data_IF_015782278413
#
_entry.id   IF_015782278413
#
_cell.length_a   1.000
_cell.length_b   1.000
_cell.length_c   1.000
_cell.angle_alpha   90.00
_cell.angle_beta   90.00
_cell.angle_gamma   90.00
#
_symmetry.space_group_name_H-M   'P 1'
#
loop_
_entity.id
_entity.type
_entity.pdbx_description
1 polymer ?
#
# COMPACT_ATOMS: atom_id res chain seq x y z
N UNK A 1 -0.22 -1.39 -20.22
CA UNK A 1 1.08 -1.91 -19.94
C UNK A 1 1.52 -3.07 -19.38
N UNK A 2 1.64 -4.12 -20.23
CA UNK A 2 1.51 -6.03 -19.74
C UNK A 2 2.48 -5.74 -18.35
N UNK A 3 1.64 -5.76 -17.02
CA UNK A 3 3.17 -6.34 -16.13
C UNK A 3 3.88 -7.39 -16.55
N UNK A 4 5.04 -6.93 -16.12
CA UNK A 4 5.87 -8.14 -16.31
C UNK A 4 6.24 -9.18 -15.36
N UNK A 5 5.76 -10.94 -15.41
CA UNK A 5 6.15 -11.68 -14.45
C UNK A 5 6.51 -11.80 -13.28
N UNK A 6 7.30 -10.97 -12.77
CA UNK A 6 8.03 -11.05 -11.90
C UNK A 6 8.64 -9.54 -11.56
N UNK A 7 8.59 -8.75 -12.40
CA UNK A 7 9.79 -7.49 -11.78
C UNK A 7 8.88 -5.95 -12.58
N UNK A 8 9.46 -4.92 -12.15
CA UNK A 8 9.35 -3.99 -12.69
C UNK A 8 10.08 -3.42 -13.19
N UNK A 9 10.38 -2.78 -14.31
CA UNK A 9 11.65 -1.76 -14.60
C UNK A 9 11.70 -0.70 -14.15
N UNK A 10 12.89 0.13 -13.65
CA UNK A 10 13.69 0.69 -13.39
C UNK A 10 14.31 1.33 -14.48
N UNK A 11 13.78 2.98 -14.97
CA UNK A 11 15.22 3.23 -15.74
C UNK A 11 16.37 4.22 -14.78
N UNK A 12 17.45 3.74 -15.10
CA UNK A 12 18.28 3.89 -14.24
C UNK A 12 18.96 5.71 -14.05
N UNK A 13 18.76 6.36 -13.11
CA UNK A 13 19.33 7.46 -13.48
C UNK A 13 20.93 7.83 -13.24
N UNK A 14 21.05 9.26 -13.51
CA UNK A 14 22.56 9.60 -13.19
C UNK A 14 23.41 9.17 -12.07
N UNK A 15 24.02 8.33 -12.43
CA UNK A 15 24.77 8.00 -10.76
C UNK A 15 24.46 7.25 -10.17
N UNK A 16 23.38 6.40 -10.40
CA UNK A 16 22.45 5.04 -10.04
C UNK A 16 23.51 3.69 -9.92
N UNK A 17 24.08 3.04 -8.80
CA UNK A 17 24.44 1.77 -8.68
C UNK A 17 23.64 1.13 -8.63
N UNK A 18 23.60 -0.40 -8.06
CA UNK A 18 23.19 -2.00 -7.88
C UNK A 18 22.36 -1.34 -6.41
N UNK A 19 23.62 -0.61 -5.57
CA UNK A 19 23.78 -0.36 -4.17
C UNK A 19 22.13 0.60 -3.99
N UNK A 20 22.83 1.69 -4.68
CA UNK A 20 21.62 2.69 -4.76
C UNK A 20 20.10 2.63 -5.08
N UNK A 21 20.32 1.71 -6.20
CA UNK A 21 18.79 1.11 -6.38
C UNK A 21 18.24 0.39 -5.94
N UNK A 22 18.90 -1.08 -4.74
CA UNK A 22 18.63 -1.85 -3.99
C UNK A 22 17.86 -1.35 -2.97
N UNK A 23 19.10 -0.60 -2.47
CA UNK A 23 18.76 0.42 -1.01
C UNK A 23 16.72 1.65 -1.30
N UNK A 24 16.81 1.87 -2.50
CA UNK A 24 15.69 2.63 -3.13
C UNK A 24 14.28 1.71 -3.29
N UNK A 25 14.80 0.60 -3.39
CA UNK A 25 13.33 -0.82 -3.34
C UNK A 25 13.58 -1.01 -2.58
N UNK A 26 14.62 -1.24 -1.27
CA UNK A 26 14.63 -1.81 -0.12
C UNK A 26 14.86 -3.89 -0.83
N UNK A 27 16.04 -3.86 -1.58
CA UNK A 27 16.10 -5.42 -2.07
C UNK A 27 18.02 -5.64 -1.56
N UNK A 28 18.46 -6.46 -1.81
CA UNK A 28 19.59 -7.05 -1.62
C UNK A 28 20.06 -6.82 -3.20
N UNK A 29 21.70 -6.16 -2.94
CA UNK A 29 22.20 -5.59 -4.11
C UNK A 29 22.53 -5.96 -4.97
N UNK A 30 23.03 -7.43 -4.24
CA UNK A 30 23.73 -8.61 -4.87
C UNK A 30 22.36 -9.24 -5.38
N UNK A 31 21.10 -9.43 -4.71
CA UNK A 31 20.07 -10.18 -5.88
C UNK A 31 20.12 -9.29 -6.99
N UNK A 32 19.35 -7.90 -7.37
CA UNK A 32 19.10 -6.95 -7.75
C UNK A 32 20.22 -7.36 -9.32
N UNK A 33 21.64 -7.02 -7.80
CA UNK A 33 23.06 -7.51 -9.30
C UNK A 33 22.41 -9.01 -10.10
N UNK A 34 22.18 -9.44 -9.53
CA UNK A 34 22.49 -11.07 -10.22
C UNK A 34 21.58 -11.36 -10.72
N UNK A 35 19.92 -10.58 -10.53
CA UNK A 35 18.47 -10.71 -11.77
C UNK A 35 18.64 -9.74 -12.69
N UNK A 36 19.47 -9.05 -13.08
CA UNK A 36 20.45 -8.02 -14.01
C UNK A 36 21.20 -8.63 -14.59
N UNK A 37 21.94 -9.39 -14.76
CA UNK A 37 22.98 -10.31 -15.20
C UNK A 37 24.37 -9.53 -15.10
N UNK A 38 24.57 -9.35 -13.79
CA UNK A 38 25.57 -8.80 -13.25
C UNK A 38 26.73 -7.17 -13.91
N UNK A 39 26.23 -6.62 -15.05
CA UNK A 39 27.16 -5.71 -15.52
C UNK A 39 26.74 -4.51 -14.86
N UNK A 40 27.51 -3.51 -14.56
CA UNK A 40 27.47 -2.31 -13.96
C UNK A 40 26.86 -1.45 -15.05
N UNK A 41 25.75 -0.65 -14.04
CA UNK A 41 24.62 0.20 -14.35
C UNK A 41 25.24 1.00 -15.71
N UNK A 42 24.50 1.66 -16.31
CA UNK A 42 25.00 2.92 -17.12
C UNK A 42 23.55 3.44 -17.23
N UNK A 43 23.41 5.05 -17.38
CA UNK A 43 22.93 5.85 -16.94
C UNK A 43 21.70 5.59 -18.62
N UNK A 44 19.88 5.61 -18.01
CA UNK A 44 19.03 5.16 -18.92
C UNK A 44 19.06 3.47 -18.77
N UNK A 45 20.07 3.07 -18.34
CA UNK A 45 19.67 1.12 -18.45
C UNK A 45 18.54 0.85 -17.74
N UNK A 46 17.78 0.06 -18.58
CA UNK A 46 16.67 -0.73 -17.54
C UNK A 46 16.98 -1.73 -16.91
N UNK A 47 16.69 -1.51 -15.48
CA UNK A 47 17.04 -2.38 -14.40
C UNK A 47 15.74 -2.80 -13.82
N UNK A 48 15.50 -4.45 -13.85
CA UNK A 48 14.12 -5.03 -13.28
C UNK A 48 14.83 -5.41 -12.08
N UNK A 49 13.51 -4.69 -11.36
CA UNK A 49 13.20 -4.72 -10.09
C UNK A 49 12.62 -5.87 -9.47
N UNK A 50 13.10 -7.10 -9.26
CA UNK A 50 12.65 -8.16 -8.71
C UNK A 50 11.18 -8.32 -7.56
N UNK A 51 10.43 -8.44 -8.05
CA UNK A 51 8.88 -8.57 -6.94
C UNK A 51 8.91 -9.78 -6.72
N UNK A 52 9.16 -10.31 -5.27
CA UNK A 52 8.90 -11.84 -4.58
C UNK A 52 6.93 -12.42 -5.18
N UNK A 53 7.52 -13.34 -5.51
CA UNK A 53 6.45 -13.85 -6.42
C UNK A 53 5.89 -14.44 -5.14
N UNK A 54 4.47 -13.79 -4.80
CA UNK A 54 3.20 -13.93 -3.50
C UNK A 54 3.41 -12.55 -3.07
N UNK A 55 2.43 -11.58 -3.74
CA UNK A 55 2.00 -10.52 -2.84
C UNK A 55 1.91 -10.60 -1.15
N UNK A 56 1.97 -9.01 -0.52
CA UNK A 56 2.58 -9.25 1.07
C UNK A 56 3.67 -9.10 1.67
N UNK A 57 4.65 -9.61 0.46
CA UNK A 57 6.34 -10.14 1.43
C UNK A 57 7.28 -8.63 1.21
N UNK A 58 7.16 -7.90 0.12
CA UNK A 58 7.98 -7.40 0.01
C UNK A 58 7.51 -5.62 -0.21
N UNK A 59 5.99 -5.51 0.71
CA UNK A 59 5.38 -4.45 0.63
C UNK A 59 5.00 -3.80 -0.88
N UNK A 60 4.32 -2.56 -1.04
CA UNK A 60 3.47 -2.29 -2.58
C UNK A 60 4.27 -1.34 -2.99
N UNK A 61 4.27 -1.83 -4.51
CA UNK A 61 4.85 -1.25 -5.39
C UNK A 61 3.76 -0.09 -6.00
N UNK A 62 4.28 1.02 -6.39
CA UNK A 62 2.74 1.95 -7.10
C UNK A 62 3.56 2.62 -8.20
N UNK A 63 3.08 2.99 -9.66
CA UNK A 63 3.34 3.20 -10.40
C UNK A 63 2.84 4.74 -10.70
N UNK A 64 3.22 5.61 -10.51
CA UNK A 64 2.54 7.04 -10.79
C UNK A 64 1.75 7.48 -11.99
N UNK A 65 0.80 7.72 -11.91
CA UNK A 65 -0.17 8.25 -13.48
C UNK A 65 0.12 9.52 -12.73
N UNK A 66 -0.46 10.35 -14.63
CA UNK A 66 -0.63 11.16 -14.70
C UNK A 66 -1.66 12.34 -14.12
N UNK A 67 -2.51 11.44 -13.13
CA UNK A 67 -3.75 12.44 -12.42
C UNK A 67 -3.33 11.97 -10.91
N UNK A 68 -2.26 11.73 -11.02
CA UNK A 68 -2.42 10.82 -9.01
C UNK A 68 -1.64 12.34 -8.59
N UNK A 69 -2.00 12.21 -7.22
CA UNK A 69 -1.19 13.54 -6.44
C UNK A 69 -1.05 12.67 -5.26
N UNK A 70 -0.05 13.06 -4.04
CA UNK A 70 0.14 12.19 -3.03
C UNK A 70 -0.94 12.03 -1.83
N UNK A 71 -2.23 12.94 -2.50
CA UNK A 71 -3.30 12.71 -1.28
C UNK A 71 -4.23 11.92 -1.92
N UNK A 72 -4.43 11.68 -3.22
CA UNK A 72 -5.15 10.84 -3.71
C UNK A 72 -4.94 9.21 -3.62
N UNK A 73 -3.01 8.62 -3.62
CA UNK A 73 -2.39 7.63 -2.96
C UNK A 73 -2.54 7.63 -1.81
N UNK A 74 -2.38 8.62 -0.77
CA UNK A 74 -2.52 8.40 0.55
C UNK A 74 -4.17 7.86 0.88
N UNK A 75 -4.72 8.83 0.12
CA UNK A 75 -6.49 7.74 0.50
C UNK A 75 -6.64 6.61 -0.29
N UNK A 76 -6.09 6.53 -1.60
CA UNK A 76 -6.38 4.96 -1.93
C UNK A 76 -6.00 4.15 -0.77
N UNK A 77 -4.72 3.82 -0.22
CA UNK A 77 -3.73 3.12 0.54
C UNK A 77 -4.37 2.96 1.30
N UNK A 78 -5.03 4.18 1.89
CA UNK A 78 -4.63 4.71 3.82
C UNK A 78 -4.15 4.69 4.33
N UNK A 79 -2.54 4.89 3.67
CA UNK A 79 -1.16 5.15 4.45
C UNK A 79 -1.59 6.96 4.63
N UNK A 80 -0.88 7.30 5.55
CA UNK A 80 -0.14 8.81 5.78
C UNK A 80 0.18 9.18 4.55
N UNK A 81 0.39 10.53 4.24
CA UNK A 81 0.92 10.95 3.04
C UNK A 81 2.67 11.03 3.71
N UNK A 82 2.43 11.74 4.51
CA UNK A 82 4.22 11.76 5.27
C UNK A 82 4.82 10.30 5.83
N UNK A 83 4.23 9.54 5.47
CA UNK A 83 4.44 8.02 5.81
C UNK A 83 4.86 7.61 4.33
N UNK A 84 4.14 7.96 3.22
CA UNK A 84 4.41 7.66 2.11
C UNK A 84 5.57 8.49 1.63
N UNK A 85 6.24 9.79 2.01
CA UNK A 85 7.18 10.65 1.68
C UNK A 85 8.43 9.74 2.38
N UNK A 86 8.22 9.37 3.42
CA UNK A 86 9.17 8.85 4.64
C UNK A 86 9.88 7.68 3.85
N UNK A 87 8.68 6.91 2.80
CA UNK A 87 9.33 5.55 2.48
C UNK A 87 10.02 5.93 0.82
N UNK A 88 9.56 7.04 0.86
CA UNK A 88 10.27 7.65 -0.62
C UNK A 88 11.16 9.06 -0.18
N UNK A 89 12.20 8.72 0.23
CA UNK A 89 12.66 9.78 0.12
C UNK A 89 13.86 10.64 -1.34
N UNK A 90 13.40 10.17 -2.26
CA UNK A 90 13.56 10.45 -3.43
C UNK A 90 12.51 10.74 -4.58
N UNK A 91 11.35 11.21 -3.84
CA UNK A 91 10.32 11.23 -4.56
C UNK A 91 9.98 13.19 -3.77
N UNK A 92 10.13 13.73 -5.47
CA UNK A 92 10.04 15.50 -5.75
C UNK A 92 8.36 15.59 -4.97
N UNK A 93 7.53 16.14 -3.90
CA UNK A 93 6.44 16.31 -4.06
C UNK A 93 5.65 17.16 -4.67
N UNK A 94 6.51 18.37 -5.11
CA UNK A 94 6.09 19.42 -5.71
C UNK A 94 6.21 18.51 -7.68
N UNK A 95 7.02 18.17 -7.82
CA UNK A 95 6.76 17.15 -9.24
C UNK A 95 6.92 15.84 -9.46
N UNK A 96 5.92 15.28 -9.72
CA UNK A 96 5.32 14.01 -9.85
C UNK A 96 5.72 13.75 -11.52
N UNK A 97 6.54 12.13 -11.47
CA UNK A 97 7.00 12.00 -13.05
C UNK A 97 6.18 10.70 -12.96
N UNK A 98 5.16 10.79 -14.08
CA UNK A 98 4.38 9.38 -14.59
C UNK A 98 4.96 8.60 -15.14
N UNK A 99 5.03 7.47 -14.51
CA UNK A 99 5.89 6.21 -14.66
C UNK A 99 6.68 5.85 -13.55
N UNK A 100 7.34 6.85 -12.65
CA UNK A 100 7.71 6.72 -11.93
C UNK A 100 7.49 5.89 -10.68
N UNK A 101 8.53 4.85 -9.75
CA UNK A 101 7.53 3.81 -9.05
C UNK A 101 7.87 4.41 -7.55
N UNK A 102 7.28 4.20 -6.98
CA UNK A 102 7.11 4.31 -5.34
C UNK A 102 6.80 3.12 -4.46
N UNK A 103 6.76 3.20 -3.14
CA UNK A 103 6.73 1.71 -2.10
C UNK A 103 5.50 2.72 -1.36
N UNK A 104 4.34 2.04 -1.42
CA UNK A 104 3.32 2.40 -0.57
C UNK A 104 3.77 1.73 0.83
N UNK A 105 3.60 2.43 2.17
CA UNK A 105 4.05 1.63 3.21
C UNK A 105 2.42 0.95 3.85
N UNK A 106 1.83 0.27 3.23
CA UNK A 106 1.19 -0.84 3.24
C UNK A 106 1.47 -1.25 4.72
N UNK A 107 0.58 -0.96 6.38
CA UNK A 107 0.92 -2.13 6.95
C UNK A 107 0.47 -3.65 7.10
N UNK A 108 1.57 -4.87 6.98
CA UNK A 108 1.38 -5.89 6.86
C UNK A 108 0.05 -6.72 7.93
N UNK A 109 -0.30 -5.80 9.06
CA UNK A 109 -1.60 -6.23 9.91
C UNK A 109 -2.52 -6.17 9.16
N UNK A 110 -2.64 -4.89 7.98
CA UNK A 110 -3.59 -4.32 6.94
C UNK A 110 -3.78 -5.64 5.64
N UNK A 111 -3.32 -6.48 5.64
CA UNK A 111 -3.44 -7.28 4.47
C UNK A 111 -3.40 -8.53 4.87
N UNK A 112 -3.94 -9.09 4.26
CA UNK A 112 -4.33 -10.81 3.83
C UNK A 112 -4.04 -11.66 2.74
N UNK A 113 -3.49 -12.77 2.84
CA UNK A 113 -3.62 -14.01 1.26
C UNK A 113 -5.01 -13.90 1.43
N UNK A 114 -5.30 -14.14 0.17
CA UNK A 114 -6.89 -14.41 -0.36
C UNK A 114 -6.35 -15.91 -1.59
N UNK A 115 -7.05 -16.60 -1.13
CA UNK A 115 -6.37 -18.12 -2.29
C UNK A 115 -7.99 -17.89 -3.48
N UNK A 116 -8.23 -17.65 -4.64
CA UNK A 116 -9.44 -17.76 -5.40
C UNK A 116 -9.91 -18.83 -5.57
N UNK A 117 -11.31 -18.47 -5.52
CA UNK A 117 -11.94 -19.92 -5.58
C UNK A 117 -11.84 -20.26 -7.22
N UNK A 118 -12.77 -21.38 -7.18
CA UNK A 118 -13.14 -22.22 -8.61
C UNK A 118 -14.18 -20.84 -9.26
N UNK A 119 -13.89 -20.15 -10.71
CA UNK A 119 -14.93 -19.26 -10.96
C UNK A 119 -15.10 -17.90 -10.89
N UNK A 120 -14.11 -17.72 -9.96
CA UNK A 120 -13.93 -16.37 -9.11
C UNK A 120 -13.22 -14.97 -10.25
N UNK A 121 -13.49 -14.20 -10.41
CA UNK A 121 -13.30 -13.71 -11.24
C UNK A 121 -12.77 -12.34 -9.95
N UNK A 122 -11.65 -11.27 -10.82
CA UNK A 122 -11.18 -9.82 -10.12
C UNK A 122 -11.89 -9.25 -9.62
N UNK A 123 -13.25 -8.91 -10.51
CA UNK A 123 -14.07 -8.12 -9.92
C UNK A 123 -14.72 -8.04 -8.90
N UNK A 124 -14.88 -9.37 -8.73
CA UNK A 124 -15.54 -9.72 -7.61
C UNK A 124 -14.70 -10.01 -6.22
N UNK A 125 -13.49 -10.24 -6.38
CA UNK A 125 -11.96 -9.66 -5.05
C UNK A 125 -12.00 -8.58 -5.01
N UNK A 126 -12.07 -7.70 -5.88
CA UNK A 126 -12.10 -6.02 -5.92
C UNK A 126 -13.13 -5.52 -4.71
N UNK A 127 -14.52 -6.29 -5.32
CA UNK A 127 -15.36 -5.40 -4.59
C UNK A 127 -15.90 -5.88 -3.37
N UNK A 128 -15.24 -7.25 -3.29
CA UNK A 128 -15.02 -7.87 -1.50
C UNK A 128 -14.37 -7.38 -0.50
N UNK A 129 -13.33 -7.00 -1.10
CA UNK A 129 -12.27 -5.86 -0.49
C UNK A 129 -11.86 -4.47 -0.51
N UNK A 130 -13.20 -4.03 -1.12
CA UNK A 130 -13.40 -2.94 -1.16
C UNK A 130 -11.54 -1.97 -2.44
N UNK A 131 -11.31 -2.31 -2.98
CA UNK A 131 -9.90 -2.35 -3.59
C UNK A 131 -10.49 -1.74 -5.30
N UNK A 132 -9.56 -0.78 -5.49
CA UNK A 132 -9.50 -0.77 -7.01
C UNK A 132 -8.64 -1.52 -7.60
N UNK A 133 -8.61 -1.82 -9.01
CA UNK A 133 -7.54 -2.32 -9.82
C UNK A 133 -6.16 -1.56 -9.34
N UNK A 134 -5.92 -0.37 -9.30
CA UNK A 134 -4.62 -0.16 -9.10
C UNK A 134 -3.39 -0.37 -7.62
N UNK A 135 -5.01 -0.59 -6.24
CA UNK A 135 -4.55 -0.93 -5.02
C UNK A 135 -4.05 -2.50 -5.25
N UNK A 136 -5.17 -3.31 -6.33
CA UNK A 136 -4.59 -4.41 -6.46
C UNK A 136 -3.33 -4.86 -6.97
N UNK A 137 -3.12 -4.38 -8.17
CA UNK A 137 -1.95 -4.61 -8.99
C UNK A 137 -0.47 -3.76 -8.09
N UNK A 138 -0.80 -3.34 -6.91
CA UNK A 138 0.28 -2.64 -5.84
C UNK A 138 0.66 -3.76 -4.94
N UNK A 139 -0.47 -4.62 -4.79
CA UNK A 139 -0.32 -5.25 -3.49
C UNK A 139 0.22 -6.70 -4.55
N UNK A 140 -0.07 -6.71 -5.23
CA UNK A 140 0.21 -7.94 -5.94
C UNK A 140 1.32 -7.71 -7.37
N UNK A 141 2.46 -6.94 -6.80
CA UNK A 141 3.35 -6.69 -7.97
C UNK A 141 3.63 -8.26 -9.01
N UNK A 142 3.64 -8.28 -10.13
CA UNK A 142 4.27 -9.31 -10.88
C UNK A 142 2.20 -10.41 -11.06
N UNK A 143 1.65 -10.05 -10.80
CA UNK A 143 0.13 -11.19 -10.84
C UNK A 143 -0.56 -10.04 -12.13
N UNK A 144 -0.92 -10.84 -12.87
CA UNK A 144 -1.40 -10.45 -14.03
C UNK A 144 -3.20 -10.71 -13.77
N UNK A 145 -3.76 -9.46 -13.57
CA UNK A 145 -5.00 -9.25 -13.07
C UNK A 145 -6.02 -9.73 -14.44
N UNK A 146 -5.18 -9.94 -15.31
CA UNK A 146 -6.26 -10.46 -16.66
C UNK A 146 -6.14 -12.35 -16.65
N UNK A 147 -4.80 -13.13 -15.62
CA UNK A 147 -4.78 -14.29 -15.91
C UNK A 147 -5.02 -14.69 -14.74
N UNK A 148 -5.32 -14.50 -13.82
CA UNK A 148 -6.01 -15.17 -12.65
C UNK A 148 -6.92 -16.61 -12.74
N UNK A 149 -6.26 -17.33 -11.41
CA UNK A 149 -7.08 -18.93 -11.87
C UNK A 149 -7.40 -19.12 -10.63
N UNK A 150 -8.13 -20.84 -10.44
CA UNK A 150 -8.25 -20.59 -8.85
C UNK A 150 -7.36 -21.54 -8.73
N UNK A 151 -7.10 -21.21 -7.39
CA UNK A 151 -5.84 -21.98 -6.23
C UNK A 151 -5.19 -20.62 -5.77
N UNK A 152 -5.14 -19.76 -7.00
CA UNK A 152 -3.88 -18.73 -6.92
C UNK A 152 -4.12 -17.81 -5.70
N UNK A 153 -3.01 -17.24 -5.03
CA UNK A 153 -2.61 -16.74 -3.81
C UNK A 153 -2.29 -15.33 -4.02
N UNK A 154 -3.39 -14.15 -3.46
CA UNK A 154 -3.18 -13.23 -4.23
C UNK A 154 -3.15 -12.14 -2.62
N UNK A 155 -2.50 -11.02 -2.45
CA UNK A 155 -2.39 -10.00 -1.56
C UNK A 155 -3.78 -9.31 -1.29
N UNK A 156 -5.08 -9.36 -0.60
CA UNK A 156 -5.63 -8.23 -0.33
C UNK A 156 -5.58 -7.53 0.74
N UNK A 157 -6.27 -6.16 0.87
CA UNK A 157 -6.86 -5.43 1.65
C UNK A 157 -7.68 -5.78 2.94
N UNK A 158 -7.50 -5.93 4.00
CA UNK A 158 -8.53 -6.18 5.16
C UNK A 158 -9.13 -4.73 4.84
N UNK A 159 -10.50 -4.82 5.26
CA UNK A 159 -11.33 -3.93 5.28
C UNK A 159 -11.41 -3.15 6.48
N UNK A 160 -11.27 -1.96 6.61
CA UNK A 160 -10.80 -1.10 7.39
C UNK A 160 -11.50 -1.41 9.22
N UNK A 161 -13.27 -2.42 8.50
CA UNK A 161 -13.79 -2.58 9.40
C UNK A 161 -13.66 -4.54 10.17
N UNK A 162 -12.26 -4.26 10.07
CA UNK A 162 -11.44 -5.91 10.92
C UNK A 162 -10.42 -5.24 11.61
N UNK A 163 -9.87 -3.89 11.30
CA UNK A 163 -8.69 -3.45 12.07
C UNK A 163 -9.21 -2.20 13.29
N UNK A 164 -10.15 -1.91 13.52
CA UNK A 164 -10.55 -1.49 14.62
C UNK A 164 -10.09 -2.02 16.15
N UNK A 165 -9.42 -0.87 16.56
CA UNK A 165 -10.03 -1.48 18.39
C UNK A 165 -11.24 -0.88 18.51
N UNK A 166 -11.53 -2.16 19.63
CA UNK A 166 -12.64 -1.52 20.19
C UNK A 166 -12.11 -1.35 21.63
N UNK A 167 -13.06 -0.13 22.00
CA UNK A 167 -12.88 0.78 23.13
C UNK A 167 -14.10 1.48 23.42
N UNK A 168 -14.26 1.32 25.15
CA UNK A 168 -15.25 1.40 25.76
C UNK A 168 -15.18 3.10 26.33
N UNK A 169 -15.67 3.43 26.11
CA UNK A 169 -16.08 5.46 26.76
C UNK A 169 -16.09 5.15 28.14
N UNK A 170 -15.25 5.74 28.65
CA UNK A 170 -15.19 6.04 30.92
C UNK A 170 -16.16 7.74 30.29
N UNK A 171 -16.10 7.54 31.63
CA UNK A 171 -16.86 9.18 31.99
C UNK A 171 -15.92 10.13 31.66
N UNK A 172 -15.93 11.28 31.00
CA UNK A 172 -15.30 12.49 30.31
C UNK A 172 -14.36 12.34 29.30
N UNK A 173 -14.25 10.83 28.50
CA UNK A 173 -14.06 11.04 26.78
C UNK A 173 -14.72 11.69 26.12
N UNK A 174 -14.29 12.24 25.54
CA UNK A 174 -15.14 13.26 24.02
C UNK A 174 -14.09 12.36 22.56
N UNK A 175 -14.45 12.65 21.74
CA UNK A 175 -13.95 12.57 20.26
C UNK A 175 -12.67 12.93 20.28
N UNK A 176 -12.40 14.54 20.73
CA UNK A 176 -10.88 14.80 20.89
C UNK A 176 -9.95 13.81 21.68
N UNK A 177 -10.31 13.97 22.93
CA UNK A 177 -9.57 13.21 24.05
C UNK A 177 -8.98 11.78 23.46
N UNK A 178 -9.99 11.59 23.10
CA UNK A 178 -10.17 9.72 22.52
C UNK A 178 -8.85 9.49 21.50
N UNK A 179 -9.50 10.32 20.51
CA UNK A 179 -8.78 10.12 19.22
C UNK A 179 -7.14 10.84 19.02
N UNK A 180 -6.89 11.45 19.59
CA UNK A 180 -5.72 12.21 20.97
C UNK A 180 -4.85 10.90 21.34
N UNK A 181 -5.73 9.89 22.23
CA UNK A 181 -4.96 8.84 22.84
C UNK A 181 -4.35 7.77 21.67
N UNK A 182 -5.74 7.54 20.74
CA UNK A 182 -4.94 6.36 19.45
C UNK A 182 -3.92 7.01 18.50
N UNK A 183 -4.06 7.90 18.44
CA UNK A 183 -3.02 9.04 17.71
C UNK A 183 -3.87 9.33 16.12
N UNK A 184 -5.05 9.21 16.25
CA UNK A 184 -6.10 9.38 14.99
C UNK A 184 -6.60 11.54 15.01
N UNK A 185 -7.27 11.53 13.97
CA UNK A 185 -8.04 12.87 14.22
C UNK A 185 -9.27 12.57 14.74
N UNK A 186 -9.96 13.44 15.17
CA UNK A 186 -11.33 13.55 16.34
C UNK A 186 -12.50 12.84 14.41
N UNK A 187 -12.08 13.74 13.57
CA UNK A 187 -13.10 13.73 12.41
C UNK A 187 -13.49 12.21 11.66
N UNK A 188 -11.76 11.28 11.90
CA UNK A 188 -11.51 10.17 11.31
C UNK A 188 -12.37 9.27 12.45
N UNK A 189 -12.15 9.36 13.93
CA UNK A 189 -13.08 8.64 14.80
C UNK A 189 -13.95 9.28 14.50
N UNK A 190 -14.99 9.85 14.50
CA UNK A 190 -16.27 10.45 14.25
C UNK A 190 -17.19 9.63 13.08
N UNK A 191 -16.31 9.90 11.70
CA UNK A 191 -16.77 9.15 10.14
C UNK A 191 -16.71 7.79 10.70
N UNK A 192 -15.54 6.93 11.46
CA UNK A 192 -15.77 5.55 12.06
C UNK A 192 -16.69 5.30 12.54
N UNK A 193 -17.95 5.92 13.33
CA UNK A 193 -18.99 5.50 13.90
C UNK A 193 -19.86 6.38 13.89
N UNK A 194 -20.30 7.37 13.00
CA UNK A 194 -21.11 8.39 12.24
C UNK A 194 -22.68 7.86 12.48
N UNK A 195 -23.30 6.47 12.68
CA UNK A 195 -24.31 5.85 12.26
C UNK A 195 -24.53 5.13 14.07
N UNK A 196 -23.40 5.36 15.10
CA UNK A 196 -23.72 5.54 16.57
C UNK A 196 -23.08 6.46 17.43
N UNK A 197 -22.92 7.48 16.58
CA UNK A 197 -22.47 8.63 17.61
C UNK A 197 -23.78 10.43 18.24
N UNK A 198 -24.71 9.62 18.29
CA UNK A 198 -25.83 10.51 18.91
C UNK A 198 -25.59 11.53 19.94
N UNK A 199 -24.98 10.31 21.01
CA UNK A 199 -24.59 10.73 22.10
C UNK A 199 -23.39 10.46 22.74
N UNK A 200 -22.43 10.02 22.23
CA UNK A 200 -20.76 9.71 22.34
C UNK A 200 -20.60 9.67 24.29
N UNK A 201 -21.70 8.26 24.44
CA UNK A 201 -22.02 8.50 25.99
C UNK A 201 -20.80 7.41 26.76
N UNK A 202 -20.38 7.64 28.20
CA UNK A 202 -19.79 6.86 28.61
C UNK A 202 -20.68 5.33 28.93
N UNK A 203 -19.83 4.10 28.39
CA UNK A 203 -19.88 2.77 28.41
C UNK A 203 -19.98 2.33 26.96
N UNK A 204 -20.43 3.14 26.20
CA UNK A 204 -20.81 2.98 24.65
C UNK A 204 -19.03 2.47 24.11
N UNK A 205 -19.41 1.09 23.34
CA UNK A 205 -18.37 0.30 22.74
C UNK A 205 -18.11 1.25 21.26
N UNK A 206 -16.74 1.90 20.52
CA UNK A 206 -16.93 2.74 19.73
C UNK A 206 -15.81 1.62 19.31
N UNK A 207 -16.08 1.79 17.87
CA UNK A 207 -14.82 1.47 16.66
C UNK A 207 -13.91 2.63 17.01
N UNK A 208 -11.87 2.34 17.27
CA UNK A 208 -11.31 2.90 16.53
C UNK A 208 -10.32 2.85 15.35
N UNK A 209 -10.34 3.36 14.60
CA UNK A 209 -9.64 3.42 13.46
C UNK A 209 -7.98 2.88 13.71
N UNK A 210 -6.75 2.33 13.21
CA UNK A 210 -5.99 2.04 13.20
C UNK A 210 -5.43 3.90 12.99
N UNK A 211 -4.10 4.20 13.93
CA UNK A 211 -3.37 5.66 14.10
C UNK A 211 -2.83 5.76 12.23
N UNK A 212 -3.28 7.27 12.74
CA UNK A 212 -3.15 7.93 11.39
C UNK A 212 -1.57 8.59 11.76
N UNK A 213 -0.45 8.18 11.10
CA UNK A 213 0.78 8.56 11.54
C UNK A 213 0.75 10.12 10.67
#
# INVERSE_FOLDING_TARGET
MAYPRNYFEYIAETGDTYGSVAKKFKIGENELRGFNGGAELSSGAVVKIPVAGGGCARGAFYVIRSTDTLKRISERFAVPVDSLLAANPYLNPAHYIPGQIIIIPVSRKSLAFYTLGEGERLVGVLKKYGMDLSMFCALNPGVDPLALCAGMRVCVRKKSGALYRRYTLKPGDTPASVAGRFGISAGCLLAANCAALSSFAPGMVIRVPPEES
#
